data_IF_454421006426
#
_entry.id   IF_454421006426
#
_cell.length_a   1.000
_cell.length_b   1.000
_cell.length_c   1.000
_cell.angle_alpha   90.00
_cell.angle_beta   90.00
_cell.angle_gamma   90.00
#
_symmetry.space_group_name_H-M   'P 1'
#
loop_
_entity.id
_entity.type
_entity.pdbx_description
1 polymer ?
#
# COMPACT_ATOMS: atom_id res chain seq x y z
N UNK A 1 5.40 -14.35 3.17
CA UNK A 1 6.30 -15.03 3.59
C UNK A 1 7.16 -15.89 4.62
N UNK A 2 7.18 -17.10 5.42
CA UNK A 2 8.29 -16.75 6.46
C UNK A 2 8.86 -17.12 6.41
N UNK A 3 10.40 -16.61 6.06
CA UNK A 3 11.99 -17.23 5.48
C UNK A 3 12.17 -18.78 5.40
N UNK A 4 12.56 -18.78 4.25
CA UNK A 4 12.91 -20.87 4.04
C UNK A 4 13.68 -21.31 5.11
N UNK A 5 13.94 -20.32 6.94
CA UNK A 5 14.56 -21.11 7.47
C UNK A 5 13.72 -21.32 8.64
N UNK A 6 12.58 -21.05 8.47
CA UNK A 6 11.34 -21.22 9.60
C UNK A 6 10.57 -22.29 8.89
N UNK A 7 10.68 -22.40 8.00
CA UNK A 7 9.94 -23.96 7.36
C UNK A 7 11.01 -25.46 7.77
N UNK A 8 12.35 -24.74 7.50
CA UNK A 8 13.20 -25.90 8.15
C UNK A 8 13.18 -26.83 9.59
N UNK A 9 12.24 -25.13 10.61
CA UNK A 9 12.72 -25.81 11.30
C UNK A 9 11.38 -27.04 11.86
N UNK A 10 10.49 -27.24 10.97
CA UNK A 10 9.43 -27.78 11.08
C UNK A 10 9.17 -28.83 10.03
N UNK A 11 10.71 -29.20 9.44
CA UNK A 11 10.52 -30.42 8.14
C UNK A 11 9.94 -31.50 8.57
N UNK A 12 9.91 -31.95 9.59
CA UNK A 12 9.80 -33.84 10.22
C UNK A 12 8.01 -33.94 10.80
N UNK A 13 7.60 -34.68 11.18
CA UNK A 13 6.47 -35.03 11.79
C UNK A 13 6.71 -34.78 13.92
N UNK A 14 8.06 -35.06 14.18
CA UNK A 14 8.19 -35.05 14.71
C UNK A 14 8.30 -33.90 15.78
N UNK A 15 9.11 -33.21 15.24
CA UNK A 15 8.98 -31.41 15.12
C UNK A 15 7.80 -30.71 15.42
N UNK A 16 6.84 -30.76 14.81
CA UNK A 16 5.67 -30.98 14.05
C UNK A 16 4.79 -30.99 14.97
N UNK A 17 4.89 -32.63 15.90
CA UNK A 17 4.07 -33.13 17.31
C UNK A 17 4.35 -32.69 17.84
N UNK A 18 5.46 -31.93 18.19
CA UNK A 18 6.18 -31.41 19.86
C UNK A 18 5.95 -29.60 19.70
N UNK A 19 5.61 -29.01 18.93
CA UNK A 19 4.93 -27.89 18.42
C UNK A 19 3.69 -27.59 18.83
N UNK A 20 3.22 -28.42 17.80
CA UNK A 20 1.81 -28.85 18.44
C UNK A 20 1.37 -29.29 19.72
N UNK A 21 2.01 -29.86 20.50
CA UNK A 21 1.42 -30.38 21.92
C UNK A 21 2.34 -29.14 22.91
N UNK A 22 2.87 -28.14 22.56
CA UNK A 22 3.65 -27.55 23.56
C UNK A 22 3.01 -26.05 23.31
N UNK A 23 1.68 -26.06 22.10
CA UNK A 23 1.58 -24.91 21.64
C UNK A 23 1.70 -23.94 21.20
N UNK A 24 3.09 -24.07 20.50
CA UNK A 24 4.10 -23.21 20.01
C UNK A 24 3.32 -22.46 18.82
N UNK A 25 3.06 -20.75 19.52
CA UNK A 25 2.76 -20.08 18.26
C UNK A 25 3.75 -19.58 17.66
N UNK A 26 4.62 -19.57 17.25
CA UNK A 26 5.73 -19.89 16.41
C UNK A 26 5.57 -20.54 15.08
N UNK A 27 5.43 -21.53 15.31
CA UNK A 27 4.78 -22.51 14.23
C UNK A 27 3.65 -22.14 13.86
N UNK A 28 2.86 -21.35 14.05
CA UNK A 28 0.98 -21.28 13.07
C UNK A 28 1.42 -20.34 11.85
N UNK A 29 1.41 -20.99 11.09
CA UNK A 29 1.43 -20.74 9.48
C UNK A 29 2.29 -21.38 8.70
N UNK A 30 3.26 -22.03 9.32
CA UNK A 30 4.14 -23.02 9.02
C UNK A 30 3.66 -24.50 8.58
N UNK A 31 2.81 -25.05 9.22
CA UNK A 31 1.62 -25.93 9.14
C UNK A 31 0.68 -25.94 9.75
N UNK A 32 -0.31 -26.81 9.50
CA UNK A 32 -1.44 -27.30 9.91
C UNK A 32 -2.02 -28.81 10.38
N UNK A 33 -2.64 -28.86 11.37
CA UNK A 33 -2.67 -30.35 11.78
C UNK A 33 -4.16 -30.54 11.44
N UNK A 34 -4.60 -31.55 11.39
CA UNK A 34 -6.10 -32.31 11.31
C UNK A 34 -6.51 -33.63 12.01
N UNK A 35 -7.80 -33.73 12.92
CA UNK A 35 -7.46 -34.66 13.54
C UNK A 35 -8.42 -35.47 12.85
N UNK A 36 -8.27 -36.94 12.62
CA UNK A 36 -8.89 -37.57 11.56
C UNK A 36 -10.46 -38.27 12.52
N UNK A 37 -10.42 -38.28 13.28
CA UNK A 37 -11.71 -38.64 14.26
C UNK A 37 -12.74 -37.70 14.38
N UNK A 38 -12.46 -36.41 14.51
CA UNK A 38 -13.19 -35.21 14.04
C UNK A 38 -13.78 -34.42 12.87
N UNK A 39 -12.48 -34.61 11.95
CA UNK A 39 -13.05 -34.03 10.43
C UNK A 39 -13.06 -32.49 11.07
N UNK A 40 -11.93 -31.94 11.95
CA UNK A 40 -11.01 -30.93 12.00
C UNK A 40 -9.88 -30.10 12.12
N UNK A 41 -9.54 -29.33 10.93
CA UNK A 41 -8.23 -29.07 11.40
C UNK A 41 -8.04 -27.98 12.05
N UNK A 42 -6.60 -27.82 12.31
CA UNK A 42 -6.26 -26.51 13.47
C UNK A 42 -5.11 -25.94 13.07
N UNK A 43 -4.52 -24.77 13.79
CA UNK A 43 -2.88 -24.25 13.88
C UNK A 43 -2.69 -24.79 14.72
N UNK A 44 -1.24 -25.20 14.93
CA UNK A 44 -0.14 -25.78 15.82
C UNK A 44 -0.41 -25.22 17.51
N UNK A 45 -0.84 -23.87 17.67
CA UNK A 45 -1.05 -22.89 18.95
C UNK A 45 -2.84 -23.21 19.20
N UNK A 46 -3.85 -24.08 18.70
CA UNK A 46 -4.86 -24.17 19.22
C UNK A 46 -5.02 -24.70 20.36
N UNK A 47 -5.73 -23.83 21.29
CA UNK A 47 -6.06 -24.58 22.78
C UNK A 47 -7.24 -25.46 22.83
N UNK A 48 -7.33 -26.17 21.49
CA UNK A 48 -8.48 -27.34 21.41
C UNK A 48 -8.02 -28.62 22.20
N UNK A 49 -8.45 -29.54 22.80
CA UNK A 49 -8.53 -30.62 23.23
C UNK A 49 -7.29 -31.22 22.50
N UNK A 50 -6.00 -32.08 22.85
CA UNK A 50 -5.30 -32.55 22.49
C UNK A 50 -5.49 -33.72 21.84
N UNK A 51 -5.73 -33.87 20.48
CA UNK A 51 -5.66 -35.04 19.84
C UNK A 51 -4.78 -36.30 20.30
N UNK A 52 -4.87 -37.48 19.91
CA UNK A 52 -3.64 -38.54 19.99
C UNK A 52 -3.39 -38.71 19.32
N UNK A 53 -1.86 -39.25 19.31
CA UNK A 53 -1.08 -39.02 17.81
C UNK A 53 -1.25 -39.60 16.86
N UNK A 54 -1.82 -41.10 16.74
CA UNK A 54 -2.24 -40.95 15.79
C UNK A 54 -3.51 -41.23 14.92
N UNK A 55 -3.96 -40.44 15.58
CA UNK A 55 -5.17 -39.66 14.90
C UNK A 55 -4.79 -38.39 14.39
N UNK A 56 -3.68 -37.83 14.27
CA UNK A 56 -3.46 -36.35 13.84
C UNK A 56 -3.04 -36.80 12.36
N UNK A 57 -3.14 -35.71 11.29
CA UNK A 57 -2.40 -35.65 9.91
C UNK A 57 -1.64 -34.36 9.67
N UNK A 58 -0.68 -33.52 8.95
CA UNK A 58 -0.43 -32.54 8.83
C UNK A 58 -0.22 -32.02 7.82
N UNK A 59 -0.72 -30.98 7.10
CA UNK A 59 -0.84 -30.19 6.43
C UNK A 59 0.07 -28.82 6.35
N UNK A 60 0.88 -28.68 4.74
CA UNK A 60 1.39 -27.78 4.42
C UNK A 60 0.81 -25.94 4.53
N UNK A 61 -0.42 -26.63 3.85
CA UNK A 61 -1.19 -25.03 3.94
C UNK A 61 -2.91 -25.55 4.08
N UNK A 62 -3.35 -24.14 4.05
CA UNK A 62 -5.03 -24.44 4.50
C UNK A 62 -5.91 -25.62 3.30
N UNK A 63 -5.17 -25.16 2.00
CA UNK A 63 -5.88 -25.64 1.11
C UNK A 63 -6.26 -27.18 0.89
N UNK A 64 -4.70 -27.79 1.20
CA UNK A 64 -4.47 -29.23 1.26
C UNK A 64 -5.01 -29.63 2.27
N UNK A 65 -5.47 -29.12 3.56
CA UNK A 65 -6.26 -29.61 4.75
C UNK A 65 -7.77 -29.62 4.04
N UNK A 66 -8.31 -28.62 3.59
CA UNK A 66 -10.11 -28.89 2.52
C UNK A 66 -9.99 -29.45 1.92
N UNK A 67 -8.96 -29.34 1.04
CA UNK A 67 -9.04 -31.10 -0.13
C UNK A 67 -8.73 -32.21 0.33
N UNK A 68 -8.78 -32.17 1.50
CA UNK A 68 -8.53 -33.34 2.06
C UNK A 68 -9.78 -33.75 2.67
N UNK A 69 -10.66 -32.86 2.83
CA UNK A 69 -12.07 -33.26 3.26
C UNK A 69 -12.17 -32.94 4.72
N UNK A 70 -11.30 -32.10 5.25
CA UNK A 70 -11.23 -31.42 6.92
C UNK A 70 -11.65 -30.16 6.87
N UNK A 71 -12.68 -30.10 7.87
CA UNK A 71 -13.35 -29.11 8.09
C UNK A 71 -12.21 -27.52 9.06
N UNK A 72 -12.24 -26.47 8.92
CA UNK A 72 -11.74 -25.48 9.39
C UNK A 72 -12.10 -25.60 10.75
N UNK A 73 -11.31 -25.59 12.07
CA UNK A 73 -11.46 -25.43 13.39
C UNK A 73 -12.48 -24.08 13.84
N UNK A 74 -13.53 -24.05 14.68
CA UNK A 74 -14.23 -22.77 14.88
C UNK A 74 -13.63 -22.25 15.81
N UNK A 75 -12.37 -22.47 16.47
CA UNK A 75 -12.02 -22.02 17.36
C UNK A 75 -10.40 -21.73 17.06
N UNK A 76 -9.53 -21.82 16.64
CA UNK A 76 -8.93 -21.48 16.11
C UNK A 76 -9.00 -21.07 15.13
N UNK A 77 -9.76 -21.19 13.97
CA UNK A 77 -10.47 -20.60 12.44
C UNK A 77 -8.62 -20.62 11.72
N UNK A 78 -7.87 -21.60 11.53
CA UNK A 78 -7.09 -21.56 10.78
C UNK A 78 -6.83 -21.07 9.31
N UNK A 79 -7.79 -21.31 8.64
CA UNK A 79 -8.19 -20.10 7.50
C UNK A 79 -8.61 -19.07 7.42
N UNK A 80 -9.04 -17.94 8.75
CA UNK A 80 -9.54 -16.73 9.38
C UNK A 80 -8.63 -15.86 9.79
N UNK A 81 -8.39 -14.58 8.98
CA UNK A 81 -7.82 -13.75 10.19
C UNK A 81 -7.51 -14.32 11.59
N UNK A 82 -6.50 -14.21 12.43
CA UNK A 82 -5.98 -14.39 13.96
C UNK A 82 -7.17 -13.11 14.38
N UNK A 83 -7.87 -13.70 15.54
CA UNK A 83 -9.02 -13.22 15.75
C UNK A 83 -8.61 -11.55 16.61
N UNK A 84 -7.50 -11.14 16.38
CA UNK A 84 -6.95 -9.68 16.83
C UNK A 84 -7.21 -9.30 15.43
N UNK A 85 -6.47 -9.49 14.16
CA UNK A 85 -7.19 -9.00 13.10
C UNK A 85 -8.56 -9.03 12.41
N UNK A 86 -9.37 -9.94 12.94
CA UNK A 86 -10.68 -10.28 12.74
C UNK A 86 -11.50 -8.83 13.39
N UNK A 87 -10.93 -8.69 14.45
CA UNK A 87 -11.41 -7.42 15.23
C UNK A 87 -11.16 -5.99 14.36
N UNK A 88 -9.66 -5.70 14.01
CA UNK A 88 -9.51 -4.76 13.01
C UNK A 88 -9.73 -4.75 11.67
N UNK A 89 -9.95 -6.09 11.44
CA UNK A 89 -11.01 -6.05 9.76
C UNK A 89 -12.32 -5.57 9.95
N UNK A 90 -13.51 -6.06 11.13
CA UNK A 90 -14.38 -5.82 11.32
C UNK A 90 -14.17 -4.15 11.84
N UNK A 91 -13.27 -3.74 12.36
CA UNK A 91 -13.30 -2.20 12.80
C UNK A 91 -13.26 -1.28 11.56
N UNK A 92 -12.15 -2.18 10.68
CA UNK A 92 -11.87 -1.37 8.92
C UNK A 92 -13.33 -1.24 8.45
N UNK A 93 -14.14 -2.30 8.45
CA UNK A 93 -15.45 -2.55 7.42
C UNK A 93 -16.67 -1.51 8.52
N UNK A 94 -16.63 -1.61 9.66
CA UNK A 94 -17.72 -0.23 10.39
C UNK A 94 -17.49 1.02 10.15
N UNK A 95 -15.77 1.26 9.99
CA UNK A 95 -15.46 2.90 9.91
C UNK A 95 -15.27 3.19 7.57
N UNK A 96 -15.80 2.06 7.46
CA UNK A 96 -15.48 2.38 5.62
C UNK A 96 -16.79 1.98 5.32
N UNK A 97 -17.85 1.38 5.81
CA UNK A 97 -19.01 1.01 5.45
C UNK A 97 -20.14 2.71 5.25
N UNK A 98 -19.68 3.76 6.22
CA UNK A 98 -20.15 4.65 5.90
C UNK A 98 -18.98 5.82 6.56
N UNK A 99 -18.10 6.46 5.37
CA UNK A 99 -17.19 7.44 5.63
C UNK A 99 -17.44 8.56 6.14
N UNK A 100 -18.74 9.12 6.12
CA UNK A 100 -19.51 10.53 6.67
C UNK A 100 -19.89 10.03 8.45
N UNK A 101 -19.67 8.86 8.60
CA UNK A 101 -20.14 9.01 10.02
C UNK A 101 -19.32 9.20 10.76
N UNK A 102 -19.03 9.53 12.00
CA UNK A 102 -17.76 9.45 12.97
C UNK A 102 -18.12 8.62 14.05
N UNK A 103 -17.38 7.54 14.28
CA UNK A 103 -17.19 6.76 15.23
C UNK A 103 -16.95 6.92 16.64
N UNK A 104 -17.04 7.28 17.48
CA UNK A 104 -16.22 7.47 19.01
C UNK A 104 -15.89 5.98 19.04
N UNK A 105 -14.43 6.29 19.98
CA UNK A 105 -13.67 4.85 20.35
C UNK A 105 -14.36 3.88 20.95
N UNK A 106 -15.61 4.46 21.46
CA UNK A 106 -16.51 3.41 22.31
C UNK A 106 -17.49 2.68 21.44
N UNK A 107 -18.04 3.34 20.66
CA UNK A 107 -19.02 3.06 19.60
C UNK A 107 -18.36 1.88 18.42
N UNK A 108 -17.58 2.13 18.46
CA UNK A 108 -16.19 1.52 17.08
C UNK A 108 -16.31 -0.14 18.45
N UNK A 109 -15.63 0.40 19.59
CA UNK A 109 -15.42 -0.73 20.33
C UNK A 109 -16.46 -2.05 20.48
N UNK A 110 -17.64 -1.52 20.69
CA UNK A 110 -18.51 -1.84 20.88
C UNK A 110 -19.23 -2.86 19.46
N UNK A 111 -19.11 -2.17 18.39
CA UNK A 111 -19.16 -2.84 17.09
C UNK A 111 -18.28 -4.21 16.83
N UNK A 112 -17.26 -3.97 17.90
CA UNK A 112 -16.44 -5.41 17.64
C UNK A 112 -16.18 -5.48 18.42
N UNK A 113 -16.71 -5.72 19.71
CA UNK A 113 -16.46 -6.69 20.76
C UNK A 113 -15.38 -6.44 21.62
N UNK A 114 -14.85 -5.84 21.81
CA UNK A 114 -13.52 -5.62 22.77
C UNK A 114 -13.44 -3.88 23.28
N UNK A 115 -12.55 -4.14 24.39
CA UNK A 115 -12.52 -2.70 24.97
C UNK A 115 -11.65 -1.50 24.35
N UNK A 116 -12.13 -0.39 24.42
CA UNK A 116 -11.76 0.89 23.71
C UNK A 116 -9.98 0.85 23.68
N UNK A 117 -9.60 0.47 24.83
CA UNK A 117 -7.94 0.94 25.40
C UNK A 117 -7.45 -0.38 24.12
N UNK A 118 -7.67 -1.98 24.34
CA UNK A 118 -7.23 -2.54 23.44
C UNK A 118 -7.71 -2.51 22.12
N UNK A 119 -8.55 -1.91 21.57
CA UNK A 119 -9.08 -1.67 20.30
C UNK A 119 -8.36 -0.96 19.98
N UNK A 120 -7.69 0.28 20.51
CA UNK A 120 -6.38 1.33 20.10
C UNK A 120 -5.21 0.84 19.78
N UNK A 121 -4.93 0.38 20.88
CA UNK A 121 -3.19 -0.61 20.43
C UNK A 121 -2.92 -1.40 19.75
N UNK A 122 -4.53 -2.24 19.55
CA UNK A 122 -4.12 -3.35 18.23
C UNK A 122 -4.43 -2.80 17.21
N UNK A 123 -5.79 -1.28 16.54
CA UNK A 123 -5.64 -1.28 15.30
C UNK A 123 -4.37 -0.24 14.83
N UNK A 124 -3.76 0.66 16.09
CA UNK A 124 -2.27 1.01 16.04
C UNK A 124 -1.31 0.32 15.01
N UNK A 125 -1.51 -0.80 15.98
CA UNK A 125 -0.11 -1.80 16.02
C UNK A 125 -0.46 -2.31 14.68
N UNK A 126 -1.84 -2.64 14.02
CA UNK A 126 -1.85 -3.55 12.90
C UNK A 126 -2.19 -2.36 12.07
N UNK A 127 -2.41 -1.37 12.18
CA UNK A 127 -2.92 -0.79 10.51
C UNK A 127 -1.91 0.74 10.42
N UNK A 128 -1.05 0.68 12.04
CA UNK A 128 -0.09 1.67 11.40
C UNK A 128 -0.48 2.71 12.20
N UNK A 129 -1.90 3.50 12.38
CA UNK A 129 -2.18 4.31 12.59
C UNK A 129 -3.12 4.30 13.50
N UNK A 130 -4.05 5.34 14.39
CA UNK A 130 -5.04 4.62 15.37
C UNK A 130 -6.31 4.84 14.26
N UNK A 131 -7.54 4.49 15.03
CA UNK A 131 -9.10 4.56 14.61
C UNK A 131 -9.17 5.53 14.23
N UNK A 132 -9.09 6.49 14.83
CA UNK A 132 -9.38 8.15 14.66
C UNK A 132 -8.68 8.90 13.35
N UNK A 133 -7.13 8.37 13.66
CA UNK A 133 -6.56 8.75 12.52
C UNK A 133 -6.93 8.05 11.10
N UNK A 134 -7.14 6.67 11.04
CA UNK A 134 -7.80 6.13 9.46
C UNK A 134 -9.17 6.43 9.43
N UNK A 135 -10.09 6.83 10.17
CA UNK A 135 -11.50 7.37 9.75
C UNK A 135 -11.43 9.19 9.07
N UNK A 136 -9.96 9.96 9.77
CA UNK A 136 -10.43 11.28 9.42
C UNK A 136 -8.92 11.16 8.17
N UNK A 137 -8.62 10.22 7.37
CA UNK A 137 -7.63 9.94 6.28
C UNK A 137 -8.94 9.56 5.39
N UNK A 138 -10.17 8.63 5.96
CA UNK A 138 -10.92 7.79 4.45
C UNK A 138 -11.50 9.22 4.18
N UNK A 139 -12.06 10.31 5.16
CA UNK A 139 -12.55 11.67 4.78
C UNK A 139 -12.44 12.58 4.19
N UNK A 140 -11.18 12.55 4.44
CA UNK A 140 -10.11 13.59 3.33
C UNK A 140 -9.94 12.43 1.62
N UNK A 141 -9.81 11.34 1.62
CA UNK A 141 -10.36 10.90 0.91
C UNK A 141 -11.76 11.24 -0.36
N UNK A 142 -12.45 10.78 0.41
CA UNK A 142 -13.57 11.14 0.06
C UNK A 142 -14.12 12.95 -0.39
N UNK A 143 -13.68 13.30 0.89
CA UNK A 143 -13.62 14.75 -0.03
C UNK A 143 -12.84 15.20 -1.25
N UNK A 144 -11.40 14.99 -1.46
CA UNK A 144 -10.62 14.86 -2.54
C UNK A 144 -11.39 14.07 -3.78
N UNK A 145 -12.01 13.10 -3.79
CA UNK A 145 -12.99 12.57 -4.54
C UNK A 145 -14.17 13.24 -5.26
N UNK A 146 -14.78 13.82 -4.23
CA UNK A 146 -16.19 14.94 -4.18
C UNK A 146 -16.02 16.06 -5.31
N UNK A 147 -14.89 16.66 -4.75
CA UNK A 147 -14.04 18.14 -5.07
C UNK A 147 -13.44 18.18 -6.32
N UNK A 148 -13.36 16.79 -6.83
CA UNK A 148 -12.72 15.90 -8.41
C UNK A 148 -13.61 16.10 -9.39
N UNK A 149 -15.08 15.50 -8.76
CA UNK A 149 -16.14 15.85 -9.39
C UNK A 149 -16.87 16.91 -9.78
N UNK A 150 -15.87 17.79 -9.12
CA UNK A 150 -16.36 19.61 -9.45
C UNK A 150 -17.80 19.46 -8.39
N UNK A 151 -18.05 18.99 -7.43
CA UNK A 151 -19.33 18.96 -6.11
C UNK A 151 -18.75 20.42 -5.37
N UNK A 152 -19.53 21.44 -5.37
CA UNK A 152 -19.46 22.36 -4.76
C UNK A 152 -19.18 22.22 -3.55
N UNK A 153 -18.33 22.93 -2.78
CA UNK A 153 -17.33 22.82 -1.62
C UNK A 153 -17.91 22.63 -0.48
N UNK A 154 -19.13 23.17 -0.68
CA UNK A 154 -20.18 23.11 0.56
C UNK A 154 -20.58 21.89 0.98
N UNK A 155 -20.94 21.64 0.03
CA UNK A 155 -21.78 20.23 -0.17
C UNK A 155 -20.38 18.85 -0.27
N UNK A 156 -19.67 19.21 -0.74
CA UNK A 156 -18.52 18.21 -0.48
C UNK A 156 -18.04 18.05 0.80
N UNK A 157 -18.13 19.24 1.30
CA UNK A 157 -17.51 19.32 2.48
C UNK A 157 -18.54 18.50 4.30
N UNK A 158 -20.15 19.18 3.59
CA UNK A 158 -21.29 18.25 4.15
C UNK A 158 -21.14 16.26 3.91
N UNK A 159 -20.88 15.95 2.44
CA UNK A 159 -20.80 15.08 2.21
C UNK A 159 -19.21 13.92 2.65
N UNK A 160 -18.78 14.57 3.23
CA UNK A 160 -17.20 14.27 3.76
C UNK A 160 -17.82 13.76 5.29
N UNK A 161 -18.55 14.40 5.95
CA UNK A 161 -18.87 14.00 7.73
C UNK A 161 -17.85 15.07 8.10
N UNK A 162 -17.45 16.59 7.73
CA UNK A 162 -17.18 17.48 8.24
C UNK A 162 -17.74 18.64 9.22
N UNK A 163 -18.94 18.44 8.78
CA UNK A 163 -20.33 18.94 9.40
C UNK A 163 -20.53 20.59 9.52
N UNK A 164 -19.08 21.05 9.51
CA UNK A 164 -19.10 22.25 8.82
C UNK A 164 -17.54 22.68 7.89
N UNK A 165 -17.09 23.52 7.41
CA UNK A 165 -16.07 23.95 6.53
C UNK A 165 -14.83 24.48 8.13
N UNK A 166 -15.63 25.09 8.69
CA UNK A 166 -14.42 25.42 9.69
C UNK A 166 -13.92 24.03 10.72
N UNK A 167 -14.91 23.48 10.84
CA UNK A 167 -14.64 21.99 11.41
C UNK A 167 -13.38 21.09 11.05
N UNK A 168 -13.36 21.67 9.19
CA UNK A 168 -12.76 21.05 8.84
C UNK A 168 -10.82 21.10 9.03
N UNK A 169 -11.10 22.67 9.03
CA UNK A 169 -10.08 23.49 9.13
C UNK A 169 -9.49 23.26 10.65
N UNK A 170 -10.30 22.71 11.58
CA UNK A 170 -9.75 22.73 12.97
C UNK A 170 -9.44 21.32 13.64
N UNK A 171 -9.92 20.30 12.50
CA UNK A 171 -9.97 18.56 13.03
C UNK A 171 -8.81 18.03 11.85
N UNK A 172 -8.43 19.08 10.42
CA UNK A 172 -7.49 18.54 10.19
C UNK A 172 -6.23 18.40 10.31
N UNK A 173 -5.61 19.12 11.51
CA UNK A 173 -4.05 19.03 11.95
C UNK A 173 -3.74 17.77 12.81
N UNK A 174 -4.84 17.77 13.20
CA UNK A 174 -4.34 16.57 14.72
C UNK A 174 -4.40 15.17 14.11
N UNK A 175 -5.72 15.04 13.01
CA UNK A 175 -6.75 13.59 12.93
C UNK A 175 -5.30 13.18 11.50
N UNK A 176 -4.91 13.79 10.46
CA UNK A 176 -4.20 13.15 9.44
C UNK A 176 -2.64 13.03 9.42
N UNK A 177 -1.93 13.06 10.91
CA UNK A 177 -0.72 12.78 11.26
C UNK A 177 0.37 13.62 10.08
N UNK A 178 0.10 14.42 9.44
CA UNK A 178 0.43 15.65 8.75
C UNK A 178 1.28 16.55 10.03
N UNK A 179 2.59 16.63 9.65
CA UNK A 179 3.20 18.25 10.24
C UNK A 179 2.93 19.01 9.33
N UNK A 180 1.80 20.26 9.61
CA UNK A 180 1.09 20.86 8.63
C UNK A 180 1.49 21.94 7.87
N UNK A 181 3.45 21.79 8.25
CA UNK A 181 3.54 23.67 7.34
C UNK A 181 4.15 23.26 5.96
N UNK A 182 4.10 22.25 5.18
CA UNK A 182 4.55 21.61 3.77
C UNK A 182 3.21 21.95 2.71
N UNK A 183 2.07 21.40 3.44
CA UNK A 183 0.58 21.22 2.64
C UNK A 183 -0.19 22.09 3.30
N UNK A 184 -0.01 23.25 4.28
CA UNK A 184 -0.60 24.41 5.01
C UNK A 184 -0.93 25.31 3.79
N UNK A 185 0.39 25.61 3.07
CA UNK A 185 0.51 26.69 2.61
C UNK A 185 0.19 26.68 1.01
N UNK A 186 -0.33 25.35 0.35
CA UNK A 186 -0.81 24.95 -1.07
C UNK A 186 0.26 25.21 -1.66
N UNK A 187 1.39 25.48 -1.23
CA UNK A 187 2.74 26.09 -1.80
C UNK A 187 2.90 27.61 -1.78
N UNK A 188 2.50 28.16 -0.68
CA UNK A 188 2.54 29.95 0.28
C UNK A 188 3.94 29.87 0.23
N UNK A 189 4.42 30.85 -0.67
CA UNK A 189 5.90 31.13 -0.24
C UNK A 189 7.15 30.31 -0.58
N UNK A 190 6.72 29.26 -1.46
CA UNK A 190 7.34 28.22 -2.26
C UNK A 190 7.29 28.49 -3.81
N UNK A 191 8.56 28.98 -4.22
CA UNK A 191 8.53 28.75 -5.70
C UNK A 191 8.78 27.48 -6.39
N UNK A 192 7.89 27.73 -7.31
CA UNK A 192 7.86 25.70 -8.09
C UNK A 192 8.04 26.54 -9.23
N UNK A 193 9.30 25.71 -9.91
CA UNK A 193 9.73 25.93 -11.52
C UNK A 193 8.87 24.42 -12.28
N UNK A 194 8.25 24.20 -13.61
CA UNK A 194 7.67 23.80 -14.13
C UNK A 194 7.81 23.68 -15.28
N UNK A 195 7.92 22.59 -16.36
CA UNK A 195 8.16 22.74 -16.96
C UNK A 195 7.43 21.27 -18.22
N UNK A 196 6.76 21.24 -19.19
CA UNK A 196 6.29 20.21 -20.14
C UNK A 196 7.07 19.66 -21.34
N UNK A 197 6.99 18.58 -21.63
CA UNK A 197 7.97 18.06 -22.72
C UNK A 197 7.04 16.63 -23.25
N UNK A 198 6.99 16.50 -24.66
CA UNK A 198 6.71 15.35 -25.50
C UNK A 198 7.56 14.14 -25.18
N UNK A 199 6.50 12.96 -24.18
CA UNK A 199 7.46 11.52 -24.13
C UNK A 199 6.87 10.66 -24.90
N UNK A 200 7.21 9.39 -25.00
CA UNK A 200 6.72 8.08 -25.08
C UNK A 200 5.64 7.62 -24.46
N UNK A 201 5.06 8.39 -23.50
CA UNK A 201 3.78 8.12 -22.61
C UNK A 201 2.93 8.94 -23.01
N UNK A 202 2.89 10.18 -23.40
CA UNK A 202 2.46 11.38 -23.98
C UNK A 202 3.20 12.81 -23.41
N UNK A 203 2.71 13.54 -22.71
CA UNK A 203 3.03 14.99 -22.20
C UNK A 203 3.63 14.38 -20.75
N UNK A 204 5.16 14.78 -20.90
CA UNK A 204 5.60 14.80 -19.31
C UNK A 204 5.14 16.17 -18.76
N UNK A 205 4.85 16.43 -17.25
CA UNK A 205 5.40 17.33 -16.34
C UNK A 205 6.09 17.19 -15.57
N UNK A 206 6.77 17.92 -15.40
CA UNK A 206 7.97 18.08 -14.07
C UNK A 206 8.18 19.46 -13.59
N UNK A 207 7.74 18.82 -12.00
CA UNK A 207 7.90 20.16 -11.25
C UNK A 207 9.21 20.54 -9.98
N UNK A 208 9.47 21.36 -10.04
CA UNK A 208 10.62 21.12 -9.05
C UNK A 208 10.56 22.47 -7.80
N UNK A 209 10.77 22.49 -6.42
CA UNK A 209 11.13 23.46 -5.72
C UNK A 209 12.83 23.70 -5.96
N UNK A 210 13.28 24.62 -4.92
CA UNK A 210 14.79 24.88 -5.10
C UNK A 210 15.53 23.40 -3.93
N UNK A 211 14.74 22.61 -3.23
CA UNK A 211 14.85 21.23 -2.93
C UNK A 211 15.47 20.20 -3.56
N UNK A 212 14.60 19.94 -4.39
CA UNK A 212 14.60 18.82 -5.85
C UNK A 212 12.99 18.62 -6.19
N UNK A 213 13.05 17.70 -7.09
CA UNK A 213 11.77 17.37 -7.67
C UNK A 213 10.83 17.26 -6.88
N UNK A 214 9.57 18.00 -6.78
CA UNK A 214 7.98 17.25 -6.11
C UNK A 214 7.17 16.77 -6.94
N UNK A 215 6.86 16.40 -8.24
CA UNK A 215 5.90 16.38 -8.83
C UNK A 215 6.47 15.76 -10.73
N UNK A 216 6.51 14.53 -10.73
CA UNK A 216 6.57 13.98 -12.33
C UNK A 216 4.86 13.54 -12.41
N UNK A 217 4.66 13.57 -13.44
CA UNK A 217 3.23 13.66 -13.93
C UNK A 217 3.00 13.12 -15.87
N UNK A 218 2.71 12.21 -15.94
CA UNK A 218 2.14 11.84 -17.41
C UNK A 218 0.62 12.13 -17.64
N UNK A 219 0.48 12.64 -19.08
CA UNK A 219 -1.32 12.78 -19.39
C UNK A 219 -1.24 13.18 -20.94
N UNK A 220 -2.08 13.26 -21.49
CA UNK A 220 -2.22 13.40 -22.89
C UNK A 220 -2.33 15.00 -23.53
N UNK A 221 -2.65 15.59 -22.28
CA UNK A 221 -2.76 17.20 -22.37
C UNK A 221 -1.96 18.37 -21.50
N UNK A 222 -0.82 18.78 -21.87
CA UNK A 222 -0.01 20.09 -21.12
C UNK A 222 -1.26 20.85 -20.49
N UNK A 223 -1.90 21.33 -20.86
CA UNK A 223 -2.85 22.22 -20.43
C UNK A 223 -3.53 21.40 -18.66
N UNK A 224 -3.89 20.77 -18.94
CA UNK A 224 -4.48 19.88 -17.81
C UNK A 224 -3.53 18.97 -16.85
N UNK A 225 -2.49 19.19 -17.32
CA UNK A 225 -1.67 18.62 -16.29
C UNK A 225 -0.87 20.08 -15.28
N UNK A 226 -0.54 21.50 -16.56
CA UNK A 226 -0.81 22.44 -15.52
C UNK A 226 -1.90 22.68 -14.70
N UNK A 227 -3.03 22.61 -15.34
CA UNK A 227 -4.46 22.80 -14.11
C UNK A 227 -4.65 22.14 -12.93
N UNK A 228 -3.94 21.18 -12.74
CA UNK A 228 -3.86 19.82 -11.95
C UNK A 228 -2.68 20.62 -10.99
N UNK A 229 -1.16 20.31 -11.67
CA UNK A 229 -0.32 21.52 -10.66
C UNK A 229 -0.75 22.60 -10.04
N UNK A 230 -1.34 23.52 -10.78
CA UNK A 230 -2.51 24.80 -10.60
C UNK A 230 -3.04 24.51 -9.07
N UNK A 231 -4.31 23.55 -9.09
CA UNK A 231 -4.77 23.07 -8.62
C UNK A 231 -4.34 22.71 -6.88
N UNK A 232 -3.04 21.86 -7.06
CA UNK A 232 -2.49 21.05 -5.89
C UNK A 232 -1.90 22.14 -5.61
N UNK A 233 -1.29 23.33 -5.85
CA UNK A 233 -0.11 24.15 -5.61
C UNK A 233 -0.92 25.53 -5.40
N UNK A 234 -1.70 25.13 -5.21
CA UNK A 234 -2.33 26.57 -5.77
C UNK A 234 -1.85 27.77 -5.24
N UNK A 235 -1.48 28.14 -4.11
CA UNK A 235 -0.36 29.13 -3.51
C UNK A 235 1.12 29.32 -3.50
N UNK A 236 1.35 28.31 -4.14
CA UNK A 236 2.45 28.28 -4.97
C UNK A 236 2.66 29.56 -6.22
N UNK A 237 4.13 30.35 -6.00
CA UNK A 237 4.44 31.04 -7.12
C UNK A 237 5.12 29.88 -8.13
N UNK A 238 4.39 30.04 -9.24
CA UNK A 238 4.88 28.81 -10.13
C UNK A 238 5.20 29.08 -11.36
N UNK A 239 6.17 29.10 -11.96
CA UNK A 239 6.88 29.60 -12.90
C UNK A 239 7.49 28.43 -13.81
N UNK A 240 7.18 28.90 -15.38
CA UNK A 240 7.63 27.81 -16.28
C UNK A 240 8.66 27.99 -16.41
N UNK A 241 10.07 27.06 -16.69
CA UNK A 241 11.04 26.75 -16.36
C UNK A 241 11.87 25.81 -17.44
N UNK A 242 11.49 26.03 -18.63
CA UNK A 242 12.52 24.68 -19.48
C UNK A 242 13.41 24.52 -19.07
N UNK A 243 14.32 25.48 -19.13
CA UNK A 243 15.82 25.48 -19.23
C UNK A 243 16.71 24.67 -17.95
N UNK A 244 15.86 25.18 -16.97
CA UNK A 244 16.41 24.43 -15.73
C UNK A 244 16.06 22.81 -15.61
N UNK A 245 14.95 22.67 -16.24
CA UNK A 245 13.91 21.28 -15.84
C UNK A 245 14.39 20.41 -17.26
N UNK A 246 15.33 20.51 -18.52
CA UNK A 246 15.56 19.69 -19.67
C UNK A 246 16.50 18.62 -18.68
N UNK A 247 17.84 19.29 -17.73
CA UNK A 247 18.63 17.80 -17.55
C UNK A 247 17.52 16.35 -17.15
N UNK A 248 16.63 17.14 -15.64
CA UNK A 248 15.52 16.52 -15.27
C UNK A 248 14.59 15.14 -16.46
N UNK A 249 13.79 16.21 -17.43
CA UNK A 249 13.07 16.03 -18.74
C UNK A 249 14.02 14.67 -19.39
N UNK A 250 15.36 14.95 -19.63
CA UNK A 250 16.31 14.30 -20.52
C UNK A 250 16.39 12.79 -19.67
N UNK A 251 16.45 12.72 -18.37
CA UNK A 251 16.88 11.51 -17.49
C UNK A 251 15.60 10.44 -17.90
N UNK A 252 14.28 11.51 -17.86
CA UNK A 252 13.10 10.53 -18.07
C UNK A 252 13.17 9.94 -18.99
N UNK A 253 12.85 10.44 -20.66
CA UNK A 253 13.38 10.12 -21.56
C UNK A 253 14.02 9.46 -21.80
N UNK A 254 15.95 9.55 -21.50
CA UNK A 254 16.28 7.90 -21.18
C UNK A 254 16.09 7.05 -21.12
N UNK A 255 15.36 7.32 -19.70
CA UNK A 255 14.79 5.74 -18.85
C UNK A 255 13.82 5.46 -19.97
N UNK A 256 12.58 5.89 -20.61
CA UNK A 256 11.57 6.14 -21.31
C UNK A 256 11.83 4.88 -22.67
N UNK A 257 13.64 5.34 -23.20
CA UNK A 257 14.04 4.29 -23.90
C UNK A 257 15.02 3.27 -23.95
N UNK A 258 15.04 3.26 -22.67
CA UNK A 258 15.97 1.99 -21.63
C UNK A 258 17.33 2.39 -21.83
N UNK A 259 17.66 3.96 -22.21
CA UNK A 259 19.14 3.74 -22.57
C UNK A 259 19.88 4.67 -20.92
N UNK A 260 18.97 4.19 -19.56
CA UNK A 260 19.28 4.69 -18.66
C UNK A 260 17.71 3.74 -17.46
N UNK A 261 18.62 2.72 -16.59
CA UNK A 261 17.76 1.78 -15.45
C UNK A 261 17.42 2.86 -13.95
N UNK A 262 18.52 3.66 -13.78
CA UNK A 262 18.05 4.27 -12.83
C UNK A 262 17.86 6.04 -12.80
N UNK A 263 17.28 6.53 -11.50
CA UNK A 263 17.37 8.23 -11.55
C UNK A 263 18.03 8.34 -10.67
N UNK A 264 18.70 9.51 -10.45
CA UNK A 264 19.46 10.21 -10.33
C UNK A 264 19.12 11.68 -9.50
N UNK A 265 17.40 11.92 -9.10
CA UNK A 265 16.76 12.99 -8.86
C UNK A 265 16.55 13.18 -7.20
N UNK A 266 17.23 14.81 -7.11
CA UNK A 266 17.20 15.10 -5.67
C UNK A 266 15.22 15.17 -5.53
N UNK A 267 14.54 14.24 -4.58
CA UNK A 267 13.16 14.37 -4.68
C UNK A 267 12.63 15.27 -3.07
N UNK A 268 12.20 16.02 -3.40
CA UNK A 268 11.49 17.14 -2.33
C UNK A 268 10.05 16.49 -1.55
N UNK A 269 9.65 15.97 -1.12
CA UNK A 269 7.88 14.72 -1.19
C UNK A 269 7.76 14.63 0.04
N UNK A 270 6.53 14.98 0.64
CA UNK A 270 5.85 14.78 2.12
C UNK A 270 5.44 13.83 2.03
N UNK A 271 6.00 12.59 2.67
CA UNK A 271 5.86 11.43 2.92
C UNK A 271 4.94 10.95 4.58
N UNK A 272 3.82 10.49 5.20
CA UNK A 272 3.97 10.13 6.11
C UNK A 272 4.54 8.86 6.39
N UNK A 273 5.16 8.74 7.78
CA UNK A 273 6.16 7.22 7.64
C UNK A 273 5.40 6.36 6.99
N UNK A 274 4.51 5.84 7.18
CA UNK A 274 4.24 4.76 6.03
C UNK A 274 4.35 4.85 4.79
N UNK A 275 4.14 5.61 4.30
CA UNK A 275 4.09 6.38 2.95
C UNK A 275 5.55 6.16 1.89
N UNK A 276 6.74 6.68 3.22
CA UNK A 276 8.20 6.47 3.21
C UNK A 276 8.87 5.10 3.21
N UNK A 277 8.35 4.28 3.58
CA UNK A 277 8.64 3.28 3.79
C UNK A 277 8.04 2.20 2.48
N UNK A 278 7.40 2.79 2.29
CA UNK A 278 6.45 1.76 1.27
C UNK A 278 7.58 2.41 -0.41
N UNK A 279 7.65 3.76 -0.49
CA UNK A 279 8.31 3.90 -1.28
C UNK A 279 9.64 3.64 -1.18
N UNK A 280 10.33 3.54 -0.50
CA UNK A 280 11.55 3.49 -0.40
C UNK A 280 11.81 1.48 -0.80
N UNK A 281 11.02 1.18 -0.45
CA UNK A 281 10.54 -0.17 -0.70
C UNK A 281 10.10 -0.22 -2.77
N UNK A 282 9.69 0.54 -3.15
CA UNK A 282 9.21 0.40 -4.09
C UNK A 282 10.76 0.56 -5.14
N UNK A 283 11.20 1.82 -4.73
CA UNK A 283 12.82 2.41 -5.58
C UNK A 283 13.41 1.30 -5.06
N UNK A 284 13.47 0.37 -4.56
CA UNK A 284 14.52 -1.18 -4.33
C UNK A 284 13.70 -2.17 -5.62
N UNK A 285 12.42 -2.07 -5.66
CA UNK A 285 12.27 -2.70 -7.04
C UNK A 285 13.05 -2.76 -8.24
N UNK A 286 13.92 -4.04 -8.64
CA UNK A 286 15.09 -3.53 -10.07
C UNK A 286 13.97 -3.33 -11.04
N UNK A 287 15.21 -2.45 -12.24
CA UNK A 287 14.43 -2.17 -13.73
C UNK A 287 13.93 -3.46 -14.45
N UNK A 288 13.06 -3.77 -15.30
CA UNK A 288 12.49 -4.96 -15.81
C UNK A 288 11.58 -6.19 -14.48
N UNK A 289 11.68 -5.52 -13.28
CA UNK A 289 11.00 -6.54 -12.11
C UNK A 289 9.94 -5.86 -11.77
N UNK A 290 9.05 -7.16 -11.30
CA UNK A 290 7.62 -6.50 -10.78
C UNK A 290 7.81 -7.18 -9.56
N UNK A 291 6.84 -6.92 -8.39
CA UNK A 291 6.59 -7.36 -7.12
C UNK A 291 4.51 -7.19 -6.67
N UNK A 292 4.23 -7.78 -5.97
CA UNK A 292 2.89 -7.85 -5.89
C UNK A 292 2.53 -6.69 -4.37
N UNK A 293 1.67 -6.28 -4.36
CA UNK A 293 1.08 -5.81 -3.10
C UNK A 293 1.92 -6.10 -1.86
N UNK A 294 1.42 -7.36 -2.03
CA UNK A 294 1.15 -8.25 -1.18
C UNK A 294 3.20 -8.81 -0.32
N UNK A 295 4.08 -8.43 -1.33
CA UNK A 295 5.48 -8.41 -1.07
C UNK A 295 6.02 -7.07 -0.78
N UNK A 296 5.22 -6.09 -0.97
CA UNK A 296 5.82 -4.69 -0.44
C UNK A 296 5.44 -4.79 0.72
N UNK A 297 4.04 -5.24 1.19
CA UNK A 297 3.89 -5.24 2.64
C UNK A 297 4.69 -6.22 3.36
N UNK A 298 4.55 -7.29 3.03
CA UNK A 298 6.03 -7.70 3.16
C UNK A 298 7.14 -7.33 3.64
N UNK A 299 7.93 -6.89 2.76
CA UNK A 299 9.45 -5.61 2.61
C UNK A 299 8.99 -4.43 3.73
N UNK A 300 7.89 -3.87 4.15
CA UNK A 300 7.76 -2.94 4.79
C UNK A 300 7.71 -3.35 6.63
N UNK A 301 7.17 -4.92 6.69
CA UNK A 301 7.08 -5.14 7.93
C UNK A 301 5.71 -5.10 8.58
N UNK A 302 4.53 -5.16 7.59
CA UNK A 302 3.51 -4.52 7.70
C UNK A 302 2.51 -6.05 6.97
N UNK A 303 2.76 -6.92 6.77
CA UNK A 303 2.12 -8.46 5.73
C UNK A 303 1.01 -7.96 5.58
N UNK A 304 0.27 -7.69 6.56
CA UNK A 304 -0.89 -7.43 6.16
C UNK A 304 -1.92 -5.98 5.65
N UNK A 305 -0.74 -4.80 5.56
CA UNK A 305 -1.30 -3.70 5.18
C UNK A 305 -1.70 -3.67 3.44
N UNK A 306 -2.03 -4.90 2.90
CA UNK A 306 -1.82 -4.76 1.51
C UNK A 306 -2.81 -3.73 0.57
N UNK A 307 -3.62 -3.54 1.21
CA UNK A 307 -4.85 -2.00 0.63
C UNK A 307 -3.95 -1.25 1.32
N UNK A 308 -3.43 -0.28 2.61
CA UNK A 308 -2.45 0.61 2.37
C UNK A 308 -1.10 0.95 1.63
N UNK A 309 -0.48 -0.35 1.19
CA UNK A 309 0.11 -0.24 0.46
C UNK A 309 -0.22 0.13 -1.07
N UNK A 310 -1.50 -0.24 -1.54
CA UNK A 310 -1.85 0.15 -2.59
C UNK A 310 -2.40 1.77 -2.66
N UNK A 311 -2.78 2.12 -1.39
CA UNK A 311 -3.34 3.54 -1.68
C UNK A 311 -1.62 4.69 -1.65
N UNK A 312 -0.51 3.79 -1.05
CA UNK A 312 0.67 4.40 -0.76
C UNK A 312 0.79 4.75 -2.37
N UNK A 313 0.80 3.61 -2.88
CA UNK A 313 1.17 3.41 -4.72
C UNK A 313 0.04 4.86 -5.19
N UNK A 314 -0.93 4.42 -5.23
CA UNK A 314 -1.52 5.50 -6.02
C UNK A 314 -1.40 7.09 -5.58
N UNK A 315 -0.58 7.27 -4.44
CA UNK A 315 -0.55 8.76 -3.51
C UNK A 315 0.81 8.99 -4.02
N UNK A 316 1.77 8.40 -4.69
CA UNK A 316 2.52 9.12 -5.22
C UNK A 316 3.06 10.54 -6.36
N UNK A 317 3.62 10.79 -6.14
CA UNK A 317 3.62 12.39 -6.83
C UNK A 317 4.35 12.27 -7.99
N UNK A 318 5.55 11.07 -8.40
CA UNK A 318 6.89 11.37 -8.97
C UNK A 318 6.81 10.09 -9.32
N UNK A 319 6.10 9.91 -11.12
CA UNK A 319 6.33 8.62 -11.37
C UNK A 319 7.67 8.56 -12.09
N UNK A 320 7.92 7.21 -12.37
CA UNK A 320 9.34 6.84 -12.69
C UNK A 320 10.17 6.52 -11.44
N UNK A 321 10.67 8.03 -11.41
CA UNK A 321 11.30 8.29 -9.73
C UNK A 321 10.78 7.70 -8.42
N UNK A 322 9.30 7.24 -8.31
CA UNK A 322 8.75 6.23 -7.66
C UNK A 322 8.62 5.03 -8.47
N UNK A 323 8.76 3.76 -8.73
CA UNK A 323 8.50 2.86 -9.38
C UNK A 323 7.19 2.21 -9.19
N UNK A 324 5.68 3.02 -9.24
CA UNK A 324 4.89 2.31 -8.45
C UNK A 324 4.17 1.75 -9.87
N UNK A 325 4.26 1.76 -10.43
CA UNK A 325 3.88 1.00 -12.05
C UNK A 325 4.51 -0.37 -12.21
N UNK A 326 5.48 -0.82 -11.04
CA UNK A 326 6.48 -1.98 -10.86
C UNK A 326 5.31 -3.30 -9.72
N UNK A 327 4.43 -2.66 -9.32
CA UNK A 327 3.79 -3.45 -8.18
C UNK A 327 2.31 -3.69 -9.21
N UNK A 328 1.70 -5.26 -9.17
CA UNK A 328 0.54 -5.82 -9.58
C UNK A 328 0.29 -6.80 -8.33
N UNK A 329 -1.08 -6.76 -9.11
CA UNK A 329 -1.66 -7.98 -8.57
C UNK A 329 -0.94 -9.29 -7.90
N UNK A 330 -1.01 -10.08 -7.22
CA UNK A 330 -0.70 -11.84 -6.69
C UNK A 330 -0.95 -12.78 -8.19
N UNK A 331 -1.64 -12.28 -8.67
CA UNK A 331 -2.15 -13.26 -10.20
C UNK A 331 -1.33 -13.03 -11.17
N UNK A 332 -0.73 -11.51 -11.39
CA UNK A 332 0.27 -10.99 -12.11
C UNK A 332 -1.05 -9.90 -13.01
N UNK A 333 -2.23 -9.75 -12.39
CA UNK A 333 -3.37 -9.05 -13.09
C UNK A 333 -2.50 -7.28 -12.52
N UNK A 334 -3.21 -6.48 -13.67
CA UNK A 334 -2.56 -5.35 -13.55
C UNK A 334 -3.98 -4.52 -12.34
N UNK A 335 -3.17 -4.02 -11.89
CA UNK A 335 -4.15 -2.76 -10.65
C UNK A 335 -4.01 -1.31 -11.36
N UNK A 336 -4.93 -0.86 -10.96
CA UNK A 336 -4.77 0.99 -11.55
C UNK A 336 -3.75 1.55 -10.89
N UNK A 337 -3.30 2.66 -12.21
CA UNK A 337 -2.00 3.11 -12.03
C UNK A 337 -2.73 4.72 -12.39
N UNK A 338 -2.15 5.68 -11.52
CA UNK A 338 -2.77 6.91 -11.30
C UNK A 338 -2.30 7.76 -12.64
N UNK A 339 -1.75 7.43 -13.74
CA UNK A 339 -1.40 7.83 -15.39
C UNK A 339 -2.06 7.46 -16.09
N UNK A 340 -2.92 6.47 -16.15
CA UNK A 340 -3.61 5.21 -16.29
C UNK A 340 -3.11 3.84 -16.87
N UNK A 341 -3.89 3.11 -16.89
CA UNK A 341 -3.51 1.50 -17.20
C UNK A 341 -2.70 1.10 -18.40
N UNK A 342 -2.82 2.03 -19.45
CA UNK A 342 -2.51 1.73 -20.84
C UNK A 342 -0.72 2.29 -20.43
N UNK A 343 -0.16 3.29 -20.08
CA UNK A 343 1.07 3.93 -19.95
C UNK A 343 1.73 2.93 -18.62
N UNK A 344 0.93 1.83 -17.75
CA UNK A 344 1.70 0.82 -17.10
C UNK A 344 1.77 -0.23 -17.89
N UNK A 345 1.11 -0.32 -18.85
CA UNK A 345 1.36 -1.59 -19.68
C UNK A 345 2.67 -1.45 -20.62
N UNK A 346 2.57 -0.22 -21.05
CA UNK A 346 3.85 0.31 -21.88
C UNK A 346 5.05 0.40 -21.46
N UNK A 347 4.98 0.48 -20.36
CA UNK A 347 6.00 0.81 -19.06
C UNK A 347 6.59 -0.47 -18.89
N UNK A 348 6.12 -1.44 -18.32
CA UNK A 348 6.46 -2.79 -17.84
C UNK A 348 6.61 -3.62 -19.18
N UNK A 349 6.48 -3.30 -20.26
CA UNK A 349 7.00 -4.11 -21.46
C UNK A 349 7.79 -3.55 -21.78
N UNK A 350 8.16 -2.65 -21.86
CA UNK A 350 9.66 -1.40 -22.36
C UNK A 350 10.86 -2.09 -21.98
N UNK A 351 10.59 -1.88 -20.63
CA UNK A 351 11.80 -2.45 -19.30
C UNK A 351 11.46 -4.22 -19.43
N UNK A 352 10.76 -4.35 -19.42
CA UNK A 352 10.76 -6.45 -20.03
C UNK A 352 11.27 -7.15 -20.87
N UNK A 353 11.25 -5.93 -22.67
CA UNK A 353 11.93 -6.10 -23.72
C UNK A 353 13.11 -6.19 -22.95
N UNK A 354 13.71 -4.66 -22.41
CA UNK A 354 15.37 -4.37 -22.27
C UNK A 354 15.87 -5.38 -21.31
N UNK A 355 15.24 -5.83 -20.48
CA UNK A 355 15.68 -6.90 -19.24
C UNK A 355 15.92 -8.05 -20.29
N UNK A 356 15.16 -8.81 -21.01
CA UNK A 356 15.65 -10.09 -21.64
C UNK A 356 16.35 -9.83 -22.77
N UNK A 357 16.37 -8.59 -23.61
CA UNK A 357 17.89 -8.20 -24.33
C UNK A 357 19.03 -8.12 -23.66
N UNK A 358 19.14 -7.47 -22.72
CA UNK A 358 20.62 -7.06 -22.06
C UNK A 358 21.08 -8.87 -21.67
N UNK A 359 19.97 -9.95 -21.01
CA UNK A 359 19.91 -10.86 -20.53
C UNK A 359 20.46 -11.61 -21.64
N UNK A 360 20.01 -11.76 -23.48
CA UNK A 360 20.73 -12.19 -24.40
C UNK A 360 22.26 -12.08 -24.64
N UNK A 361 22.31 -10.39 -24.20
CA UNK A 361 23.82 -9.98 -24.89
C UNK A 361 25.02 -10.70 -23.93
N UNK A 362 24.70 -10.75 -22.58
CA UNK A 362 25.23 -10.94 -21.47
C UNK A 362 25.87 -12.73 -21.80
N UNK A 363 24.63 -13.81 -22.05
CA UNK A 363 25.16 -14.89 -22.70
C UNK A 363 25.40 -15.10 -23.84
N UNK A 364 25.56 -14.70 -24.86
CA UNK A 364 26.74 -14.45 -25.99
C UNK A 364 28.18 -13.56 -26.21
N UNK A 365 28.23 -13.39 -25.02
CA UNK A 365 29.75 -12.80 -24.69
C UNK A 365 30.22 -13.57 -23.57
N UNK A 366 29.52 -14.53 -23.14
CA UNK A 366 30.25 -15.74 -21.99
C UNK A 366 30.04 -16.82 -23.11
#
# INVERSE_FOLDING_TARGET
MKTNQETAAFADAESRWNAMSSRDASADGAFFYAVRTTGVFCRPSCASRPPRRENVEFFENVHQAEAAGYRACKRCRPGGLSRELAIVERACKVLDADPQERLTLAQLSDAVHVSPFHLQRLFSRVVGVSPRQYQAARRADALRGALQRGDDVTRATQDAGFGSTSRMYDAAPAELGMTPSVYRRKGAGLVVNFATAQSALGTVLVAATEKGICKIAFGDDPAALEADLALELSEAERIEDQARLAPFIAQIDAYLRGTREHFDLPLDISATAFQQRVWDALQRIPYGQTRSYSDIAEAVGSPRAVRAVASACASNPVALAIPCHRVVHKDGALAGYRWGTARKVALLSAEKERRDEAARETAETS
#
